data_IF_624579364960
#
_entry.id   IF_624579364960
#
_cell.length_a   1.000
_cell.length_b   1.000
_cell.length_c   1.000
_cell.angle_alpha   90.00
_cell.angle_beta   90.00
_cell.angle_gamma   90.00
#
_symmetry.space_group_name_H-M   'P 1'
#
loop_
_entity.id
_entity.type
_entity.pdbx_description
1 polymer ?
#
# COMPACT_ATOMS: atom_id res chain seq x y z
N UNK A 1 23.68 8.03 -66.35
CA UNK A 1 22.52 8.95 -65.90
C UNK A 1 21.32 8.30 -65.73
N UNK A 2 21.29 7.36 -64.49
CA UNK A 2 19.60 7.06 -64.45
C UNK A 2 19.95 6.96 -62.95
N UNK A 3 18.51 7.79 -62.17
CA UNK A 3 18.46 7.66 -60.67
C UNK A 3 17.57 6.42 -60.21
N UNK A 4 17.68 6.11 -58.69
CA UNK A 4 16.80 5.31 -58.38
C UNK A 4 16.67 5.81 -56.83
N UNK A 5 15.39 5.88 -56.25
CA UNK A 5 15.39 6.88 -55.03
C UNK A 5 16.11 5.78 -53.92
N UNK A 6 16.63 6.78 -52.70
CA UNK A 6 16.39 6.45 -51.20
C UNK A 6 15.15 5.91 -50.31
N UNK A 7 15.02 4.75 -50.12
CA UNK A 7 13.73 4.36 -49.53
C UNK A 7 13.95 4.90 -48.55
N UNK A 8 13.32 5.63 -47.75
CA UNK A 8 13.16 6.23 -46.12
C UNK A 8 12.83 4.89 -44.88
N UNK A 9 13.49 4.22 -44.68
CA UNK A 9 12.84 3.49 -43.27
C UNK A 9 12.45 4.34 -42.25
N UNK A 10 11.27 3.98 -41.74
CA UNK A 10 10.46 5.15 -40.90
C UNK A 10 10.75 4.55 -39.86
N UNK A 11 11.49 4.21 -39.38
CA UNK A 11 11.52 3.56 -37.57
C UNK A 11 10.29 3.64 -37.11
N UNK A 12 9.20 3.01 -36.99
CA UNK A 12 7.80 3.15 -35.83
C UNK A 12 8.47 3.23 -34.76
N UNK A 13 8.84 4.01 -33.77
CA UNK A 13 8.99 3.81 -32.74
C UNK A 13 7.35 3.74 -31.74
N UNK A 14 6.92 2.32 -31.90
CA UNK A 14 5.76 2.01 -30.92
C UNK A 14 5.80 2.37 -29.60
N UNK A 15 5.23 3.21 -29.16
CA UNK A 15 5.41 3.80 -28.13
C UNK A 15 4.36 3.43 -27.06
N UNK A 16 5.37 2.15 -26.00
CA UNK A 16 4.12 1.56 -25.48
C UNK A 16 3.70 2.23 -24.69
N UNK A 17 2.65 2.44 -24.31
CA UNK A 17 2.00 3.51 -23.29
C UNK A 17 1.61 2.26 -22.12
N UNK A 18 3.27 2.32 -21.22
CA UNK A 18 2.50 1.71 -19.83
C UNK A 18 1.34 2.50 -19.29
N UNK A 19 0.65 1.72 -19.31
CA UNK A 19 -0.88 2.35 -18.41
C UNK A 19 0.08 2.30 -17.17
N UNK A 20 0.23 3.50 -16.12
CA UNK A 20 0.87 3.39 -15.21
C UNK A 20 -0.14 2.76 -14.14
N UNK A 21 0.30 1.73 -13.47
CA UNK A 21 -0.11 0.94 -12.38
C UNK A 21 -0.40 2.44 -11.49
N UNK A 22 -1.54 2.12 -11.04
CA UNK A 22 -2.32 3.27 -9.76
C UNK A 22 -1.69 2.84 -8.38
N UNK A 23 -1.09 3.63 -7.15
CA UNK A 23 -1.37 2.62 -5.83
C UNK A 23 -2.21 3.17 -5.38
N UNK A 24 -3.09 2.61 -4.71
CA UNK A 24 -4.08 3.11 -4.25
C UNK A 24 -4.31 2.37 -2.54
N UNK A 25 -4.54 3.54 -2.26
CA UNK A 25 -4.61 3.58 -0.49
C UNK A 25 -5.87 2.52 0.04
N UNK A 26 -5.82 1.86 0.96
CA UNK A 26 -6.60 1.01 1.55
C UNK A 26 -8.24 1.27 1.83
N UNK A 27 -8.74 0.31 1.09
CA UNK A 27 -9.84 0.93 0.99
C UNK A 27 -11.27 0.68 1.50
N UNK A 28 -10.95 -0.33 2.69
CA UNK A 28 -11.20 -0.97 3.84
C UNK A 28 -10.65 -0.86 5.38
N UNK A 29 -11.09 -0.32 6.44
CA UNK A 29 -10.36 -0.24 7.68
C UNK A 29 -11.21 -0.73 9.00
N UNK A 30 -11.20 -1.51 9.65
CA UNK A 30 -11.74 -1.93 10.96
C UNK A 30 -12.18 -0.75 11.83
N UNK A 31 -13.64 -0.56 12.90
CA UNK A 31 -13.55 0.07 13.58
C UNK A 31 -13.01 0.10 14.75
N UNK A 32 -12.61 0.90 16.00
CA UNK A 32 -12.04 0.53 17.00
C UNK A 32 -12.33 -0.48 18.06
N UNK A 33 -13.33 -0.97 17.73
CA UNK A 33 -14.26 -1.98 18.98
C UNK A 33 -14.21 -3.30 17.67
N UNK A 34 -13.34 -3.53 16.44
CA UNK A 34 -13.58 -4.33 15.70
C UNK A 34 -14.91 -4.88 15.27
N UNK A 35 -16.20 -3.88 15.49
CA UNK A 35 -17.34 -4.57 15.39
C UNK A 35 -18.02 -4.54 14.40
N UNK A 36 -17.16 -3.45 13.43
CA UNK A 36 -17.67 -2.83 12.15
C UNK A 36 -16.41 -2.82 11.09
N UNK A 37 -16.78 -2.70 9.98
CA UNK A 37 -15.71 -2.25 9.13
C UNK A 37 -15.75 -0.67 8.53
N UNK A 38 -15.02 0.09 8.09
CA UNK A 38 -14.91 1.09 7.67
C UNK A 38 -14.96 0.67 5.67
N UNK A 39 -15.63 1.17 4.89
CA UNK A 39 -15.03 0.89 3.46
C UNK A 39 -15.28 2.46 2.71
N UNK A 40 -14.60 2.00 1.55
CA UNK A 40 -15.33 2.69 0.29
C UNK A 40 -16.24 2.22 -0.24
N UNK A 41 -17.47 2.32 -1.09
CA UNK A 41 -18.14 2.20 -1.79
C UNK A 41 -18.22 2.96 -3.23
N UNK A 42 -19.08 1.73 -3.70
CA UNK A 42 -19.12 2.62 -5.11
C UNK A 42 -19.13 3.95 -5.25
N UNK A 43 -18.75 4.89 -6.44
CA UNK A 43 -19.16 6.35 -6.09
C UNK A 43 -17.85 6.92 -5.08
N UNK A 44 -17.11 6.43 -4.28
CA UNK A 44 -16.40 6.77 -3.35
C UNK A 44 -16.66 7.64 -2.45
N UNK A 45 -17.63 7.07 -2.18
CA UNK A 45 -18.70 6.76 -0.69
C UNK A 45 -18.15 6.16 0.53
N UNK A 46 -17.93 6.64 1.64
CA UNK A 46 -17.51 6.37 2.91
C UNK A 46 -18.90 5.44 3.59
N UNK A 47 -19.02 4.42 3.18
CA UNK A 47 -20.03 3.32 4.21
C UNK A 47 -19.27 2.59 5.41
N UNK A 48 -20.37 2.23 6.46
CA UNK A 48 -20.00 1.25 7.41
C UNK A 48 -20.63 -0.23 7.27
N UNK A 49 -19.87 -0.93 7.60
CA UNK A 49 -20.53 -2.51 7.09
C UNK A 49 -20.53 -2.61 8.98
N UNK A 50 -21.71 -3.10 9.62
CA UNK A 50 -21.91 -3.99 11.18
C UNK A 50 -21.92 -5.38 10.60
N UNK A 51 -20.47 -5.97 11.85
CA UNK A 51 -20.21 -7.54 10.90
C UNK A 51 -21.39 -8.94 11.86
N UNK A 52 -21.81 -7.97 12.50
CA UNK A 52 -22.81 -8.99 13.53
C UNK A 52 -23.98 -8.93 12.94
N UNK A 53 -24.78 -8.11 12.12
CA UNK A 53 -25.80 -7.79 11.28
C UNK A 53 -25.17 -8.30 9.70
N UNK A 54 -24.61 -8.11 9.71
CA UNK A 54 -24.00 -7.99 8.20
C UNK A 54 -25.09 -6.71 7.70
N UNK A 55 -25.11 -5.75 7.80
CA UNK A 55 -25.92 -4.53 7.57
C UNK A 55 -24.90 -3.32 6.93
N UNK A 56 -24.90 -3.05 6.03
CA UNK A 56 -24.11 -1.61 4.68
C UNK A 56 -25.11 -0.77 5.60
N UNK A 57 -24.36 0.45 5.72
CA UNK A 57 -25.13 1.44 6.14
C UNK A 57 -24.62 2.92 5.77
N UNK A 58 -24.83 3.93 5.12
CA UNK A 58 -24.37 5.22 4.86
C UNK A 58 -24.32 5.87 6.22
N UNK A 59 -23.16 6.57 6.30
CA UNK A 59 -22.25 7.71 7.40
C UNK A 59 -23.42 9.40 6.93
N UNK A 60 -23.67 9.42 7.78
CA UNK A 60 -23.92 11.19 8.29
C UNK A 60 -22.70 11.55 8.14
N UNK A 61 -22.23 11.91 7.58
CA UNK A 61 -21.01 12.95 7.52
C UNK A 61 -20.59 14.28 8.14
N UNK A 62 -19.29 14.87 8.18
CA UNK A 62 -19.36 16.42 8.97
C UNK A 62 -19.02 16.89 7.45
N UNK A 63 -19.72 18.16 7.32
CA UNK A 63 -19.29 18.65 6.01
C UNK A 63 -17.65 18.88 5.14
N UNK A 64 -17.03 18.51 6.18
CA UNK A 64 -15.38 18.51 6.08
C UNK A 64 -15.47 17.17 5.05
N UNK A 65 -15.40 16.32 5.57
CA UNK A 65 -15.53 15.06 4.26
C UNK A 65 -16.19 14.72 2.74
N UNK A 66 -15.80 14.86 1.92
CA UNK A 66 -16.72 14.97 0.85
C UNK A 66 -16.70 13.85 0.04
N UNK A 67 -17.98 13.41 0.07
CA UNK A 67 -18.18 11.88 -0.34
C UNK A 67 -18.10 12.53 -2.35
N UNK A 68 -17.55 10.78 -2.84
CA UNK A 68 -17.01 11.22 -4.10
C UNK A 68 -16.12 11.87 -4.26
N UNK A 69 -14.89 11.96 -3.70
CA UNK A 69 -13.65 11.75 -3.53
C UNK A 69 -12.65 11.69 -2.48
N UNK A 70 -12.96 10.24 -1.78
CA UNK A 70 -12.40 9.22 -0.45
C UNK A 70 -11.66 8.43 -1.98
N UNK A 71 -10.43 8.38 -1.59
CA UNK A 71 -9.62 7.49 -1.99
C UNK A 71 -8.56 6.53 -1.61
N UNK A 72 -9.00 6.89 0.11
CA UNK A 72 -7.97 6.58 0.95
C UNK A 72 -8.73 5.85 2.53
N UNK A 73 -8.55 5.43 3.27
CA UNK A 73 -9.05 5.00 4.31
C UNK A 73 -7.57 4.53 5.48
N UNK A 74 -7.32 5.05 6.68
CA UNK A 74 -6.51 4.30 7.68
C UNK A 74 -7.00 4.67 8.65
N UNK A 75 -6.60 4.09 10.00
CA UNK A 75 -6.74 3.82 11.54
C UNK A 75 -5.61 4.19 12.17
N UNK A 76 -6.15 5.50 13.22
CA UNK A 76 -5.16 5.92 13.78
C UNK A 76 -5.25 5.22 15.38
N UNK A 77 -4.25 5.27 16.21
CA UNK A 77 -4.23 4.30 17.33
C UNK A 77 -5.29 4.95 18.41
N UNK A 78 -5.71 6.39 18.37
CA UNK A 78 -6.34 7.23 18.71
C UNK A 78 -8.02 6.75 18.63
N UNK A 79 -8.23 5.54 17.60
CA UNK A 79 -9.24 5.35 17.04
C UNK A 79 -10.12 6.68 16.02
N UNK A 80 -8.96 7.29 15.07
CA UNK A 80 -9.78 8.17 14.09
C UNK A 80 -9.76 7.35 12.75
N UNK A 81 -11.13 7.63 11.99
CA UNK A 81 -10.32 7.02 10.95
C UNK A 81 -10.00 8.11 9.59
N UNK A 82 -8.98 7.56 9.26
CA UNK A 82 -8.15 8.22 8.69
C UNK A 82 -8.56 8.50 7.33
N UNK A 83 -9.27 9.85 6.29
CA UNK A 83 -9.47 9.78 5.35
C UNK A 83 -8.88 10.66 4.45
N UNK A 84 -8.48 9.64 3.40
CA UNK A 84 -7.83 10.56 1.92
C UNK A 84 -9.04 11.31 0.93
N UNK A 85 -9.34 12.46 0.86
CA UNK A 85 -9.52 12.70 -0.20
C UNK A 85 -9.18 13.99 -0.71
N UNK A 86 -9.35 14.07 -2.31
CA UNK A 86 -8.72 14.76 -3.00
C UNK A 86 -6.85 15.24 -2.79
N UNK A 87 -6.61 15.89 -2.08
CA UNK A 87 -5.22 16.73 -1.46
C UNK A 87 -5.45 16.89 0.07
N UNK A 88 -6.05 15.86 0.79
CA UNK A 88 -6.26 16.55 1.90
C UNK A 88 -6.20 14.82 2.88
N UNK A 89 -5.34 15.00 3.63
CA UNK A 89 -5.61 13.61 4.77
C UNK A 89 -6.73 14.32 5.93
N UNK A 90 -7.71 13.73 6.42
CA UNK A 90 -8.41 13.78 7.58
C UNK A 90 -8.57 12.92 8.83
N UNK A 91 -8.56 13.39 9.62
CA UNK A 91 -8.84 12.41 11.02
C UNK A 91 -10.09 12.71 11.38
N UNK A 92 -11.44 11.27 11.09
CA UNK A 92 -12.65 11.49 11.02
C UNK A 92 -13.25 10.31 12.81
N UNK A 93 -12.94 11.31 13.94
CA UNK A 93 -13.87 11.28 14.88
C UNK A 93 -15.42 10.82 14.42
N UNK A 94 -15.60 9.19 14.34
CA UNK A 94 -17.26 8.75 14.03
C UNK A 94 -18.13 8.98 15.30
N UNK A 95 -17.72 8.94 16.30
CA UNK A 95 -18.77 8.91 17.82
C UNK A 95 -18.52 10.63 17.65
N UNK A 96 -17.67 11.27 17.89
CA UNK A 96 -17.88 12.78 17.58
C UNK A 96 -18.93 13.24 16.59
N UNK A 97 -18.90 12.53 15.37
CA UNK A 97 -19.09 13.08 14.14
C UNK A 97 -18.15 14.22 13.79
N UNK A 98 -16.88 14.75 13.96
CA UNK A 98 -16.36 15.31 13.87
C UNK A 98 -14.73 15.21 12.66
N UNK A 99 -14.21 15.78 11.96
CA UNK A 99 -12.89 15.93 11.20
C UNK A 99 -11.98 16.60 11.24
N UNK A 100 -10.84 16.64 11.59
CA UNK A 100 -9.81 17.46 11.89
C UNK A 100 -8.71 17.10 10.92
N UNK A 101 -8.46 18.56 9.60
CA UNK A 101 -7.29 18.14 9.45
C UNK A 101 -5.95 17.60 9.76
N UNK A 102 -5.39 16.04 9.20
CA UNK A 102 -3.94 16.39 9.45
C UNK A 102 -2.60 16.75 8.43
N UNK A 103 -3.27 16.56 7.34
CA UNK A 103 -2.41 17.29 6.17
C UNK A 103 -2.77 17.63 4.55
N UNK A 104 -2.25 18.83 4.11
CA UNK A 104 -2.87 19.29 3.15
C UNK A 104 -1.68 19.42 2.09
N UNK A 105 -1.64 18.24 0.87
CA UNK A 105 -0.66 18.53 0.12
C UNK A 105 -0.29 19.25 -0.74
N UNK A 106 -1.28 20.24 -1.21
CA UNK A 106 -1.13 21.19 -1.84
C UNK A 106 -0.62 22.33 -1.50
N UNK A 107 -0.48 22.50 -0.14
CA UNK A 107 0.52 23.57 0.80
C UNK A 107 1.52 23.28 1.17
N UNK A 108 1.79 22.35 1.24
CA UNK A 108 3.13 21.75 2.05
C UNK A 108 3.98 21.07 1.39
N UNK A 109 4.18 20.51 0.28
CA UNK A 109 5.31 19.58 -0.35
C UNK A 109 6.25 20.42 -1.61
N UNK A 110 7.35 20.49 -1.12
CA UNK A 110 8.33 21.17 -1.74
C UNK A 110 9.60 20.70 -1.82
N UNK A 111 10.23 20.04 -3.09
CA UNK A 111 11.35 19.11 -2.87
C UNK A 111 12.55 20.57 -3.22
N UNK A 112 13.23 20.68 -2.73
CA UNK A 112 14.16 21.39 -2.95
C UNK A 112 14.20 22.96 -2.68
N UNK A 113 13.05 23.30 -2.06
CA UNK A 113 11.96 24.26 -1.86
C UNK A 113 11.50 24.89 -3.13
N UNK A 114 10.99 24.06 -3.83
CA UNK A 114 9.88 24.64 -4.70
C UNK A 114 8.71 24.06 -4.97
N UNK A 115 8.09 24.64 -4.45
CA UNK A 115 6.55 24.13 -4.49
C UNK A 115 6.22 23.27 -5.88
N UNK A 116 5.57 22.37 -5.62
CA UNK A 116 5.13 21.56 -6.18
C UNK A 116 3.39 20.98 -6.13
N UNK A 117 2.81 20.59 -7.18
CA UNK A 117 1.53 20.29 -7.32
C UNK A 117 1.48 18.48 -7.13
N UNK A 118 1.63 17.75 -5.98
CA UNK A 118 1.73 16.57 -5.62
C UNK A 118 0.67 16.15 -5.35
N UNK A 119 -0.09 15.15 -5.68
CA UNK A 119 -1.32 13.92 -5.67
C UNK A 119 -1.00 12.80 -4.75
N UNK A 120 -1.40 12.97 -3.63
CA UNK A 120 -1.52 11.90 -2.71
C UNK A 120 -1.82 9.97 -3.30
N UNK A 121 -1.27 9.08 -3.70
CA UNK A 121 -1.74 7.80 -4.28
C UNK A 121 -2.27 6.67 -3.24
N UNK A 122 -1.08 6.97 -2.45
CA UNK A 122 -1.08 5.54 -1.12
C UNK A 122 -1.14 6.67 0.42
N UNK A 123 -1.39 5.90 1.30
CA UNK A 123 -0.68 6.44 2.39
C UNK A 123 -0.82 5.55 3.83
N UNK A 124 -0.11 4.68 4.26
CA UNK A 124 0.06 4.07 5.88
C UNK A 124 0.82 4.73 6.94
N UNK A 125 -0.32 4.56 8.04
CA UNK A 125 -0.35 4.63 9.23
C UNK A 125 0.54 3.75 10.12
N UNK A 126 1.52 4.26 11.09
CA UNK A 126 2.46 3.15 11.38
C UNK A 126 2.13 3.13 12.88
N UNK A 127 1.05 2.06 13.36
CA UNK A 127 0.60 1.85 14.94
C UNK A 127 1.61 1.82 16.18
N UNK A 128 2.82 1.77 15.88
CA UNK A 128 3.98 1.88 16.85
C UNK A 128 4.32 3.27 17.47
N UNK A 129 4.80 4.16 16.72
CA UNK A 129 4.82 5.69 16.72
C UNK A 129 4.19 6.65 16.14
N UNK A 130 3.20 6.38 15.40
CA UNK A 130 2.31 7.36 14.78
C UNK A 130 2.40 8.68 13.93
N UNK A 131 3.52 8.02 13.05
CA UNK A 131 3.96 8.75 11.66
C UNK A 131 3.51 8.30 11.01
N UNK A 132 2.94 8.68 9.65
CA UNK A 132 2.35 8.46 8.13
C UNK A 132 3.31 8.41 7.14
N UNK A 133 3.47 7.26 6.11
CA UNK A 133 4.11 7.84 5.27
C UNK A 133 3.01 7.71 3.71
N UNK A 134 4.04 8.29 2.91
CA UNK A 134 2.68 9.39 1.57
C UNK A 134 3.53 8.46 0.54
N UNK A 135 2.27 7.74 -0.53
CA UNK A 135 3.14 7.95 -1.85
C UNK A 135 2.56 8.51 -2.68
N UNK A 136 3.08 9.80 -3.08
CA UNK A 136 2.87 11.04 -4.23
C UNK A 136 3.34 10.96 -5.57
N UNK A 137 2.23 11.28 -6.68
CA UNK A 137 2.89 11.75 -7.86
C UNK A 137 2.90 13.23 -8.21
N UNK A 138 3.84 13.60 -9.53
CA UNK A 138 3.80 15.13 -9.60
C UNK A 138 4.17 14.75 -11.13
N UNK A 139 3.02 14.37 -12.15
CA UNK A 139 3.98 14.31 -13.87
C UNK A 139 3.91 13.06 -13.68
N UNK A 140 5.42 13.07 -14.50
CA UNK A 140 6.18 11.54 -14.32
C UNK A 140 6.83 11.45 -13.04
N UNK A 141 6.78 12.46 -12.18
CA UNK A 141 7.94 12.30 -10.70
C UNK A 141 7.00 11.53 -9.77
N UNK A 142 7.55 10.79 -9.15
CA UNK A 142 7.05 9.90 -7.62
C UNK A 142 8.09 10.69 -6.56
N UNK A 143 7.23 10.41 -5.14
CA UNK A 143 8.06 10.70 -4.10
C UNK A 143 7.41 9.76 -2.93
N UNK A 144 7.95 9.67 -2.17
CA UNK A 144 7.84 9.43 -0.97
C UNK A 144 8.18 9.88 0.46
N UNK A 145 6.92 10.34 1.17
CA UNK A 145 7.20 11.37 1.94
C UNK A 145 6.76 10.79 3.58
N UNK A 146 7.55 10.87 4.65
CA UNK A 146 7.29 10.86 6.00
C UNK A 146 6.85 12.23 6.91
N UNK A 147 6.07 11.30 6.95
CA UNK A 147 5.16 13.05 8.59
C UNK A 147 5.60 12.03 9.95
N UNK A 148 6.31 12.70 10.19
CA UNK A 148 6.66 11.83 12.01
C UNK A 148 5.01 12.41 12.57
N UNK A 149 4.82 11.87 14.14
CA UNK A 149 3.87 11.95 14.70
C UNK A 149 4.06 13.41 15.47
N UNK A 150 2.63 14.44 15.12
CA UNK A 150 2.70 15.35 16.04
C UNK A 150 3.57 17.13 14.95
N UNK A 151 4.27 16.32 14.07
CA UNK A 151 4.48 17.13 12.88
C UNK A 151 3.30 17.59 12.13
N UNK A 152 3.56 18.92 11.42
CA UNK A 152 3.20 19.02 10.41
C UNK A 152 3.32 19.28 9.35
N UNK A 153 4.70 18.84 8.70
CA UNK A 153 5.66 19.32 7.28
C UNK A 153 5.96 17.65 7.41
N UNK A 154 5.61 16.90 5.93
CA UNK A 154 6.43 15.95 5.45
C UNK A 154 8.06 15.85 5.71
N UNK A 155 8.57 15.22 5.21
CA UNK A 155 9.88 14.68 5.29
C UNK A 155 10.23 14.23 4.16
N UNK A 156 10.48 14.36 2.61
CA UNK A 156 11.30 13.96 1.87
C UNK A 156 11.97 12.58 2.27
N UNK A 157 11.79 10.61 2.17
CA UNK A 157 12.47 10.10 2.25
C UNK A 157 13.36 9.37 0.54
N UNK A 158 14.15 9.36 0.75
CA UNK A 158 15.14 8.91 -0.51
C UNK A 158 14.68 7.65 -0.45
N UNK A 159 14.26 6.90 -1.71
CA UNK A 159 14.45 5.64 -2.36
C UNK A 159 14.93 5.68 -3.17
N UNK A 160 15.87 4.30 -3.38
CA UNK A 160 16.88 3.78 -4.00
C UNK A 160 16.21 2.49 -4.93
N UNK A 161 16.02 2.53 -6.57
CA UNK A 161 15.76 1.40 -7.58
C UNK A 161 14.26 1.35 -7.24
N UNK A 162 12.84 1.89 -6.66
CA UNK A 162 11.83 2.00 -5.97
C UNK A 162 11.31 2.99 -6.86
N UNK A 163 10.66 3.45 -8.15
CA UNK A 163 9.78 4.49 -8.34
C UNK A 163 8.10 4.34 -8.20
N UNK A 164 7.96 3.67 -7.75
CA UNK A 164 6.54 3.05 -7.22
C UNK A 164 6.31 1.96 -6.46
N UNK A 165 5.44 2.51 -5.56
CA UNK A 165 4.83 1.74 -4.35
C UNK A 165 2.82 1.52 -4.70
N UNK A 166 2.87 0.12 -4.08
CA UNK A 166 1.49 -0.05 -4.59
C UNK A 166 1.20 -0.36 -2.61
N UNK A 167 -0.04 -0.02 -2.12
CA UNK A 167 -0.82 -0.75 -1.06
C UNK A 167 0.04 -0.98 -0.15
N UNK A 168 0.73 0.43 0.59
CA UNK A 168 1.59 0.59 1.54
C UNK A 168 0.62 -0.18 3.09
N UNK A 169 1.01 -0.96 3.85
CA UNK A 169 0.90 -1.14 5.20
C UNK A 169 2.03 -1.58 6.14
N UNK A 170 1.59 -0.88 7.92
CA UNK A 170 2.96 -1.26 8.77
C UNK A 170 1.86 -2.61 9.08
N UNK A 171 2.76 -3.35 9.55
CA UNK A 171 2.53 -4.15 10.87
C UNK A 171 2.51 -3.71 12.24
N UNK A 172 1.50 -4.62 12.97
CA UNK A 172 1.97 -3.82 14.21
C UNK A 172 3.39 -3.65 14.94
N UNK A 173 4.24 -4.03 14.62
CA UNK A 173 5.84 -3.76 14.85
C UNK A 173 6.43 -2.87 14.37
N UNK A 174 6.02 -2.00 13.46
CA UNK A 174 6.19 -0.98 12.65
C UNK A 174 6.90 -1.08 11.43
N UNK A 175 6.83 -2.25 10.99
CA UNK A 175 7.48 -2.69 9.55
C UNK A 175 6.48 -2.60 8.57
N UNK A 176 6.89 -1.49 7.24
CA UNK A 176 6.41 -1.24 6.33
C UNK A 176 6.61 -2.21 4.86
N UNK A 177 5.33 -2.33 4.60
CA UNK A 177 4.97 -3.27 3.55
C UNK A 177 4.42 -2.66 2.32
N UNK A 178 5.21 -3.33 1.30
CA UNK A 178 4.16 -2.63 0.24
C UNK A 178 4.93 -3.71 -1.30
N UNK A 179 4.09 -3.44 -2.24
CA UNK A 179 4.00 -3.91 -3.64
C UNK A 179 4.85 -3.26 -4.48
N UNK A 180 5.87 -3.49 -5.46
CA UNK A 180 6.71 -3.03 -6.45
C UNK A 180 7.31 -3.84 -7.34
N UNK A 181 6.56 -3.56 -8.67
CA UNK A 181 7.03 -4.55 -9.68
C UNK A 181 6.09 -5.92 -9.55
N UNK A 182 4.97 -6.00 -8.86
CA UNK A 182 4.46 -6.95 -8.22
C UNK A 182 5.24 -7.92 -7.63
N UNK A 183 6.11 -7.68 -6.75
CA UNK A 183 6.76 -8.37 -5.53
C UNK A 183 6.18 -7.63 -4.25
N UNK A 184 6.09 -8.68 -3.33
CA UNK A 184 5.91 -8.32 -1.96
C UNK A 184 7.52 -7.72 -1.28
N UNK A 185 7.93 -6.30 -0.71
CA UNK A 185 8.68 -5.52 -0.39
C UNK A 185 8.35 -5.59 0.90
N UNK A 186 9.96 -5.27 2.18
CA UNK A 186 9.21 -4.99 3.46
C UNK A 186 10.46 -4.45 3.81
N UNK A 187 9.93 -3.21 4.52
CA UNK A 187 11.32 -2.40 5.32
C UNK A 187 11.19 -1.60 6.60
N UNK A 188 11.63 0.06 6.27
CA UNK A 188 11.70 0.73 6.97
C UNK A 188 12.06 1.83 6.80
N UNK A 189 11.39 2.93 7.13
CA UNK A 189 12.33 4.47 7.26
C UNK A 189 13.25 4.86 8.23
N UNK A 190 14.03 4.96 7.80
CA UNK A 190 15.30 5.60 8.65
C UNK A 190 16.37 6.68 8.54
N UNK A 191 16.43 7.08 10.01
CA UNK A 191 17.14 8.56 9.64
C UNK A 191 18.81 8.35 9.15
N UNK A 192 19.53 9.35 8.34
CA UNK A 192 21.18 8.65 8.35
C UNK A 192 21.23 9.90 9.93
N UNK A 193 22.10 9.14 10.41
CA UNK A 193 23.23 10.12 11.24
C UNK A 193 23.75 11.45 10.60
N UNK A 194 23.81 12.55 11.19
CA UNK A 194 24.39 13.26 10.56
C UNK A 194 25.79 13.51 10.71
N UNK A 195 26.51 12.92 10.78
CA UNK A 195 27.86 12.67 10.43
C UNK A 195 28.50 11.36 9.56
N UNK A 196 27.11 10.54 9.15
CA UNK A 196 28.04 9.63 8.06
C UNK A 196 28.62 10.12 7.06
N UNK A 197 28.58 11.07 6.80
CA UNK A 197 28.94 12.07 5.47
C UNK A 197 28.55 13.18 6.13
N UNK A 198 31.09 13.60 6.15
CA UNK A 198 30.94 14.80 6.28
C UNK A 198 31.09 16.15 5.76
N UNK A 199 30.33 15.85 4.48
CA UNK A 199 29.83 16.70 3.17
C UNK A 199 28.16 16.28 2.89
N UNK A 200 27.37 17.75 3.69
CA UNK A 200 25.96 17.55 3.62
C UNK A 200 25.39 17.12 2.53
N UNK A 201 24.80 15.88 3.05
CA UNK A 201 23.75 15.44 1.89
C UNK A 201 22.52 15.51 2.15
N UNK A 202 21.65 15.82 1.41
CA UNK A 202 20.49 16.55 1.18
C UNK A 202 19.34 15.69 1.44
N UNK A 203 19.05 14.19 2.22
CA UNK A 203 18.21 13.80 2.43
C UNK A 203 18.65 12.79 3.66
N UNK A 204 17.66 13.39 4.73
CA UNK A 204 17.81 12.81 6.19
C UNK A 204 17.25 11.62 6.58
N UNK A 205 16.33 11.84 5.95
CA UNK A 205 15.00 10.41 5.53
C UNK A 205 15.70 8.91 4.51
N UNK A 206 15.81 8.00 4.61
CA UNK A 206 15.71 6.83 3.71
C UNK A 206 15.15 5.63 4.04
N UNK A 207 14.27 5.12 2.80
CA UNK A 207 13.93 3.98 3.12
C UNK A 207 14.73 2.74 3.04
N UNK A 208 15.18 1.78 3.46
CA UNK A 208 15.67 0.72 3.89
C UNK A 208 14.87 -0.63 3.71
N UNK A 209 14.61 -1.39 2.50
CA UNK A 209 13.55 -2.13 2.18
C UNK A 209 14.30 -3.72 1.59
N UNK A 210 14.00 -4.85 1.63
CA UNK A 210 14.26 -5.62 0.85
C UNK A 210 12.84 -6.05 0.23
N UNK A 211 13.03 -7.31 -0.79
CA UNK A 211 12.37 -8.16 -1.62
C UNK A 211 12.23 -9.26 -0.74
N UNK A 212 10.87 -9.77 -0.30
CA UNK A 212 10.60 -10.67 1.01
C UNK A 212 9.92 -11.82 -0.01
N UNK A 213 8.95 -11.57 -0.98
CA UNK A 213 8.34 -12.50 -1.68
C UNK A 213 8.42 -12.07 -3.41
N UNK A 214 9.25 -13.03 -4.55
CA UNK A 214 9.16 -12.50 -5.63
C UNK A 214 7.54 -13.35 -6.30
N UNK A 215 6.13 -12.49 -6.00
CA UNK A 215 5.11 -12.80 -6.55
C UNK A 215 5.17 -12.76 -7.47
N UNK A 216 5.70 -11.75 -8.31
CA UNK A 216 5.35 -11.32 -9.79
C UNK A 216 5.90 -12.56 -10.72
N UNK A 217 5.03 -13.04 -11.67
CA UNK A 217 5.34 -13.78 -12.91
C UNK A 217 5.52 -12.78 -13.88
N UNK A 218 6.58 -11.82 -14.39
CA UNK A 218 6.26 -11.23 -15.31
C UNK A 218 6.43 -12.08 -16.39
N UNK A 219 5.83 -11.51 -17.61
CA UNK A 219 6.50 -12.07 -18.85
C UNK A 219 5.78 -11.26 -19.95
N UNK A 220 6.49 -11.51 -21.10
CA UNK A 220 6.66 -10.78 -22.42
C UNK A 220 6.08 -10.71 -23.34
N UNK A 221 4.43 -11.80 -23.15
CA UNK A 221 3.62 -12.01 -24.15
C UNK A 221 2.75 -10.21 -24.49
N UNK A 222 3.15 -10.42 -25.85
CA UNK A 222 2.75 -9.22 -26.52
C UNK A 222 0.54 -8.90 -26.06
N UNK A 223 -0.06 -9.97 -25.72
CA UNK A 223 -1.08 -10.37 -25.53
C UNK A 223 -1.68 -10.00 -23.97
N UNK A 224 -2.96 -10.56 -23.78
CA UNK A 224 -3.75 -10.11 -22.17
C UNK A 224 -2.38 -10.81 -21.29
N UNK A 225 -1.62 -10.42 -20.24
CA UNK A 225 -0.58 -10.70 -19.74
C UNK A 225 -1.62 -11.21 -18.45
N UNK A 226 -1.20 -13.07 -18.12
CA UNK A 226 -1.65 -13.34 -17.15
C UNK A 226 -1.03 -13.20 -15.91
N UNK A 227 0.36 -12.82 -16.02
CA UNK A 227 1.09 -12.18 -14.78
C UNK A 227 0.04 -11.48 -13.49
N UNK A 228 0.22 -11.64 -12.22
CA UNK A 228 -0.33 -10.96 -11.28
C UNK A 228 1.11 -10.34 -10.48
N UNK A 229 0.37 -9.58 -9.42
CA UNK A 229 1.63 -8.82 -8.65
C UNK A 229 0.98 -8.30 -7.54
N UNK A 230 1.48 -7.84 -6.37
CA UNK A 230 1.17 -7.24 -5.23
C UNK A 230 0.65 -5.86 -5.37
N UNK A 231 -1.12 -5.59 -4.93
CA UNK A 231 -1.59 -4.77 -4.92
C UNK A 231 -2.06 -3.54 -3.87
N UNK A 232 -2.27 -4.59 -2.66
CA UNK A 232 -2.55 -4.26 -1.87
C UNK A 232 -2.05 -4.67 -0.34
N UNK A 233 -1.87 -4.65 0.76
CA UNK A 233 -0.93 -5.69 1.49
C UNK A 233 -1.66 -4.92 2.77
N UNK A 234 -2.14 -5.94 3.95
CA UNK A 234 -2.59 -6.16 5.00
C UNK A 234 -1.90 -6.55 6.13
N UNK A 235 -0.51 -5.70 6.80
CA UNK A 235 0.40 -6.93 7.46
C UNK A 235 -0.07 -6.79 8.79
N UNK A 236 -0.20 -8.36 9.49
CA UNK A 236 -0.31 -8.17 10.82
C UNK A 236 0.84 -9.20 11.21
N UNK A 237 0.68 -9.69 12.59
CA UNK A 237 2.16 -10.02 13.65
C UNK A 237 3.00 -11.35 12.46
N UNK A 238 2.47 -12.10 12.24
CA UNK A 238 2.65 -13.26 11.48
C UNK A 238 2.30 -14.11 10.39
N UNK A 239 1.58 -12.99 9.62
CA UNK A 239 1.30 -12.59 8.28
C UNK A 239 0.89 -11.52 7.85
N UNK A 240 1.29 -11.58 6.43
CA UNK A 240 0.81 -10.33 5.58
C UNK A 240 -0.21 -10.76 4.52
N UNK A 241 -1.43 -10.21 4.24
CA UNK A 241 -2.38 -10.46 3.63
C UNK A 241 -2.11 -9.40 2.56
N UNK A 242 -2.34 -10.23 0.94
CA UNK A 242 -1.89 -9.45 0.00
C UNK A 242 -3.30 -10.01 -0.72
N UNK A 243 -3.68 -8.75 -1.56
CA UNK A 243 -4.74 -8.77 -2.74
C UNK A 243 -3.43 -8.70 -3.94
N UNK A 244 -3.36 -9.30 -5.09
CA UNK A 244 -2.80 -9.73 -6.08
C UNK A 244 -3.81 -9.37 -7.18
N UNK A 245 -3.56 -8.41 -8.30
CA UNK A 245 -3.95 -7.94 -9.37
C UNK A 245 -3.45 -8.36 -10.92
N UNK A 246 -3.93 -9.00 -11.71
CA UNK A 246 -3.55 -8.82 -13.13
C UNK A 246 -1.95 -7.69 -13.37
N UNK A 247 -1.28 -8.00 -13.52
CA UNK A 247 -0.20 -6.75 -13.93
C UNK A 247 -0.16 -6.34 -15.27
N UNK A 248 -0.15 -4.73 -15.74
CA UNK A 248 -0.77 -4.00 -16.80
C UNK A 248 -1.85 -4.08 -16.95
N UNK A 249 -3.07 -4.50 -16.42
CA UNK A 249 -4.72 -4.33 -16.97
C UNK A 249 -5.69 -4.76 -15.75
N UNK A 250 -6.88 -4.39 -16.45
CA UNK A 250 -7.85 -5.10 -15.66
C UNK A 250 -8.18 -6.60 -15.50
N UNK A 251 -8.65 -6.57 -14.12
CA UNK A 251 -9.33 -8.11 -13.82
C UNK A 251 -8.59 -9.19 -13.69
N UNK A 252 -9.39 -9.99 -12.78
CA UNK A 252 -8.21 -11.29 -12.70
C UNK A 252 -7.25 -11.03 -11.42
N UNK A 253 -7.12 -11.93 -10.10
CA UNK A 253 -6.42 -12.03 -9.19
C UNK A 253 -6.61 -12.42 -7.86
N UNK A 254 -5.86 -12.72 -6.66
CA UNK A 254 -6.35 -13.19 -5.77
C UNK A 254 -6.22 -12.77 -4.69
N UNK A 255 -7.05 -13.02 -3.77
CA UNK A 255 -6.61 -12.64 -1.89
C UNK A 255 -6.04 -13.59 -1.10
N UNK A 256 -5.07 -13.42 -1.01
CA UNK A 256 -4.03 -14.80 -0.07
C UNK A 256 -3.30 -13.95 0.83
N UNK A 257 -2.27 -15.06 1.64
CA UNK A 257 -1.51 -14.31 2.91
C UNK A 257 0.03 -15.56 2.26
N UNK A 258 0.65 -14.72 2.99
CA UNK A 258 2.29 -15.26 2.98
C UNK A 258 2.57 -15.36 4.55
N UNK A 259 3.60 -15.71 5.23
CA UNK A 259 3.98 -15.51 6.65
C UNK A 259 5.12 -13.85 6.63
N UNK A 260 4.64 -13.47 7.85
CA UNK A 260 5.14 -12.16 8.23
C UNK A 260 6.95 -12.36 8.24
N UNK A 261 7.74 -12.60 7.59
CA UNK A 261 9.34 -12.84 7.89
C UNK A 261 9.33 -11.45 8.74
N UNK A 262 10.31 -11.67 9.71
CA UNK A 262 10.86 -10.68 11.29
C UNK A 262 12.41 -10.76 10.27
N UNK A 263 12.86 -10.28 8.68
CA UNK A 263 13.48 -9.79 8.54
C UNK A 263 15.07 -8.83 9.24
N UNK A 264 15.64 -8.96 10.35
CA UNK A 264 16.66 -7.80 10.89
C UNK A 264 17.23 -6.88 9.34
N UNK A 265 15.90 -6.27 8.90
CA UNK A 265 16.16 -5.12 7.82
C UNK A 265 17.53 -4.40 9.01
N UNK A 266 18.57 -4.27 8.05
CA UNK A 266 19.80 -3.85 8.89
C UNK A 266 19.58 -1.67 9.27
N UNK A 267 19.32 -2.23 10.79
CA UNK A 267 19.35 -0.45 11.16
C UNK A 267 20.41 0.23 11.11
N UNK A 268 21.30 1.12 10.41
CA UNK A 268 22.30 1.78 10.52
C UNK A 268 22.65 1.95 11.93
N UNK A 269 23.59 1.08 12.65
CA UNK A 269 23.72 1.33 13.99
C UNK A 269 24.20 2.91 14.27
N UNK A 270 23.68 3.42 15.46
CA UNK A 270 24.18 4.89 15.56
C UNK A 270 25.75 4.90 16.37
N UNK A 271 26.77 3.84 16.43
CA UNK A 271 27.90 3.34 16.21
C UNK A 271 28.54 2.96 15.30
N UNK A 272 29.53 4.04 14.39
CA UNK A 272 30.15 3.28 13.42
C UNK A 272 30.59 2.06 13.48
N UNK A 273 31.46 1.88 15.11
CA UNK A 273 32.47 0.84 15.27
C UNK A 273 32.04 -0.11 15.18
N UNK A 274 30.60 -0.18 15.40
CA UNK A 274 30.16 -2.06 15.32
C UNK A 274 30.19 -1.98 14.27
N UNK A 275 30.55 -3.49 13.99
CA UNK A 275 30.96 -4.43 12.76
C UNK A 275 30.05 -4.44 12.23
N UNK A 276 29.65 -3.98 10.56
CA UNK A 276 28.82 -3.15 9.86
C UNK A 276 27.90 -4.52 10.16
N UNK A 277 27.08 -5.06 10.50
CA UNK A 277 25.61 -5.60 10.30
C UNK A 277 24.69 -4.86 8.72
N UNK A 278 25.41 -4.12 7.90
CA UNK A 278 24.46 -4.39 6.74
C UNK A 278 24.81 -5.60 6.07
N UNK A 279 23.96 -6.32 6.53
CA UNK A 279 23.04 -8.07 6.25
C UNK A 279 23.17 -7.62 5.14
N UNK A 280 23.67 -7.22 3.82
CA UNK A 280 23.56 -7.66 2.65
C UNK A 280 23.69 -9.29 2.62
N UNK A 281 22.42 -9.60 3.01
CA UNK A 281 21.87 -11.13 3.10
C UNK A 281 22.66 -11.97 1.93
N UNK A 282 23.54 -12.61 2.09
CA UNK A 282 23.58 -13.79 1.17
C UNK A 282 22.96 -14.12 0.52
N UNK A 283 23.13 -14.92 -0.99
CA UNK A 283 22.12 -14.87 -1.94
C UNK A 283 21.34 -16.23 -1.30
N UNK A 284 21.87 -17.11 -0.60
CA UNK A 284 21.85 -18.79 -0.31
C UNK A 284 20.90 -18.46 1.36
N UNK A 285 20.46 -17.01 2.23
CA UNK A 285 19.90 -16.35 3.27
C UNK A 285 18.44 -15.96 2.06
N UNK A 286 18.76 -15.05 1.16
CA UNK A 286 17.91 -14.73 0.30
C UNK A 286 16.63 -15.99 -0.45
N UNK A 287 17.47 -16.51 -0.46
CA UNK A 287 16.78 -17.90 -1.38
C UNK A 287 15.96 -18.86 -0.73
N UNK A 288 16.58 -18.78 0.94
CA UNK A 288 15.72 -19.88 1.80
C UNK A 288 14.65 -18.37 2.33
N UNK A 289 14.83 -17.35 2.23
CA UNK A 289 13.82 -16.82 2.74
C UNK A 289 12.90 -17.20 1.97
N UNK A 290 12.87 -16.66 0.43
CA UNK A 290 11.76 -16.83 -0.90
C UNK A 290 11.18 -17.94 -1.31
N UNK A 291 11.89 -19.15 -0.78
CA UNK A 291 11.76 -20.62 -0.23
C UNK A 291 10.54 -20.66 0.53
N UNK A 292 10.76 -20.51 1.57
CA UNK A 292 10.18 -20.21 2.91
C UNK A 292 8.42 -19.50 2.78
N UNK A 293 8.69 -18.23 2.04
CA UNK A 293 7.57 -17.53 2.41
C UNK A 293 6.76 -17.96 1.37
N UNK A 294 7.22 -18.25 -0.18
CA UNK A 294 6.38 -18.66 -1.52
C UNK A 294 5.90 -20.09 -0.66
N UNK A 295 6.05 -21.00 0.22
CA UNK A 295 5.75 -22.46 0.40
C UNK A 295 4.80 -21.85 1.46
N UNK A 296 4.97 -20.96 2.43
CA UNK A 296 3.75 -20.71 3.17
C UNK A 296 2.43 -20.07 2.71
N UNK A 297 2.36 -19.63 1.48
CA UNK A 297 1.19 -18.97 0.64
C UNK A 297 0.09 -19.79 0.34
N UNK A 298 -1.04 -18.97 1.71
CA UNK A 298 -2.62 -19.42 1.24
C UNK A 298 -3.61 -18.78 0.43
N UNK A 299 -4.37 -19.05 -0.55
CA UNK A 299 -4.82 -18.32 -1.42
C UNK A 299 -6.49 -18.72 -0.78
N UNK A 300 -7.12 -17.67 -0.45
CA UNK A 300 -8.26 -17.64 0.36
C UNK A 300 -9.39 -17.22 -0.56
N UNK A 301 -9.59 -16.35 -1.95
CA UNK A 301 -10.81 -16.23 -2.53
C UNK A 301 -9.64 -15.53 -3.95
N UNK A 302 -10.51 -15.64 -4.93
CA UNK A 302 -10.22 -14.79 -6.26
C UNK A 302 -10.62 -13.48 -6.24
N UNK A 303 -9.96 -12.54 -6.71
CA UNK A 303 -10.10 -11.37 -6.93
C UNK A 303 -10.15 -10.36 -8.00
N UNK A 304 -11.54 -10.20 -9.02
CA UNK A 304 -10.79 -9.17 -10.34
C UNK A 304 -11.23 -8.10 -10.21
N UNK A 305 -11.41 -7.47 -9.35
CA UNK A 305 -11.92 -5.96 -9.09
C UNK A 305 -11.39 -5.01 -7.91
N UNK A 306 -11.72 -4.41 -7.38
CA UNK A 306 -11.05 -2.95 -6.36
C UNK A 306 -11.16 -4.43 -4.98
N UNK A 307 -10.00 -3.42 -4.36
CA UNK A 307 -9.63 -4.49 -3.28
C UNK A 307 -9.95 -3.51 -1.73
N UNK A 308 -10.88 -4.59 -1.03
CA UNK A 308 -11.14 -4.20 0.33
C UNK A 308 -10.81 -4.90 1.07
N UNK A 309 -9.50 -5.03 1.13
CA UNK A 309 -8.54 -6.26 2.37
C UNK A 309 -8.44 -5.06 3.70
N UNK A 310 -8.40 -5.85 4.69
CA UNK A 310 -8.05 -4.85 5.59
C UNK A 310 -7.71 -5.58 7.26
N UNK A 311 -7.27 -5.78 7.93
CA UNK A 311 -6.46 -6.36 9.01
C UNK A 311 -7.39 -5.36 10.31
N UNK A 312 -7.94 -6.15 11.31
CA UNK A 312 -7.76 -5.61 12.91
C UNK A 312 -6.72 -4.84 13.70
N UNK A 313 -6.97 -4.23 14.38
CA UNK A 313 -5.81 -3.99 15.41
C UNK A 313 -5.24 -5.03 16.58
N UNK A 314 -6.03 -6.04 16.36
CA UNK A 314 -6.00 -7.12 17.65
C UNK A 314 -5.31 -8.30 16.47
N UNK A 315 -5.02 -8.49 14.83
CA UNK A 315 -4.77 -9.04 13.92
C UNK A 315 -5.45 -10.52 14.15
N UNK A 316 -6.68 -10.65 14.35
CA UNK A 316 -7.60 -11.62 14.93
C UNK A 316 -8.65 -11.68 13.38
N UNK A 317 -8.93 -10.89 12.67
CA UNK A 317 -9.96 -10.44 12.34
C UNK A 317 -9.04 -9.94 10.19
N UNK A 318 -9.37 -10.50 9.79
CA UNK A 318 -9.22 -10.04 8.26
C UNK A 318 -10.33 -9.61 7.41
N UNK A 319 -10.81 -8.81 6.94
CA UNK A 319 -11.80 -8.51 6.43
C UNK A 319 -11.68 -8.24 4.60
N UNK A 320 -12.07 -8.99 3.75
CA UNK A 320 -11.69 -8.81 1.66
C UNK A 320 -13.37 -8.90 1.52
N UNK A 321 -12.71 -8.57 -0.05
CA UNK A 321 -13.66 -8.81 -0.86
C UNK A 321 -13.38 -9.73 -1.87
N UNK A 322 -14.15 -10.58 -2.38
CA UNK A 322 -13.89 -11.54 -3.41
C UNK A 322 -14.56 -12.65 -3.74
N UNK A 323 -14.39 -13.47 -4.45
CA UNK A 323 -15.21 -14.53 -5.37
C UNK A 323 -14.19 -15.98 -4.40
N UNK A 324 -15.09 -16.55 -3.09
CA UNK A 324 -14.25 -17.80 -2.60
C UNK A 324 -14.92 -19.11 -3.21
N UNK A 325 -13.94 -19.46 -3.77
CA UNK A 325 -14.47 -21.52 -4.04
C UNK A 325 -15.63 -22.03 -4.00
N UNK A 326 -16.19 -22.13 -4.85
CA UNK A 326 -17.77 -22.69 -4.82
C UNK A 326 -18.54 -21.72 -4.44
N UNK A 327 -18.66 -20.87 -4.47
CA UNK A 327 -19.65 -19.54 -4.76
C UNK A 327 -19.42 -19.23 -6.40
N UNK A 328 -20.81 -18.71 -6.55
CA UNK A 328 -21.44 -18.41 -8.12
C UNK A 328 -20.81 -16.76 -7.76
N UNK A 329 -20.61 -16.01 -6.92
CA UNK A 329 -20.59 -14.64 -6.81
C UNK A 329 -19.34 -14.17 -5.64
N UNK A 330 -19.31 -12.54 -5.91
CA UNK A 330 -18.40 -12.50 -5.64
C UNK A 330 -19.42 -11.65 -4.12
N UNK A 331 -18.44 -11.50 -2.90
CA UNK A 331 -19.11 -11.26 -1.52
C UNK A 331 -18.25 -10.28 -0.86
N UNK A 332 -18.58 -9.81 0.22
CA UNK A 332 -17.58 -9.44 1.22
C UNK A 332 -17.28 -11.01 2.79
N UNK A 333 -16.38 -10.96 3.07
CA UNK A 333 -16.09 -11.85 3.87
C UNK A 333 -15.11 -11.51 4.85
N UNK A 334 -15.45 -12.21 5.92
CA UNK A 334 -14.23 -12.37 7.26
C UNK A 334 -13.93 -13.52 7.72
N UNK A 335 -12.44 -13.44 7.70
CA UNK A 335 -11.53 -14.66 8.83
C UNK A 335 -11.95 -13.98 10.23
N UNK A 336 -11.55 -15.07 10.95
CA UNK A 336 -11.83 -14.31 12.59
C UNK A 336 -10.98 -15.50 13.11
N UNK A 337 -9.80 -15.65 14.16
CA UNK A 337 -9.52 -16.63 14.52
C UNK A 337 -9.02 -18.02 13.90
N UNK A 338 -8.40 -17.56 12.96
CA UNK A 338 -7.64 -18.06 11.73
C UNK A 338 -8.67 -19.36 11.68
N UNK A 339 -10.36 -19.00 11.46
CA UNK A 339 -11.35 -20.05 11.18
C UNK A 339 -11.79 -19.85 9.64
N UNK A 340 -12.24 -20.31 8.99
CA UNK A 340 -12.57 -20.75 7.45
C UNK A 340 -13.20 -19.18 7.59
N UNK A 341 -12.82 -18.75 5.75
CA UNK A 341 -13.76 -17.51 5.98
C UNK A 341 -15.10 -17.72 6.08
N UNK A 342 -16.21 -16.65 6.38
CA UNK A 342 -17.40 -16.34 6.28
C UNK A 342 -17.88 -15.42 5.53
N UNK A 343 -18.94 -15.33 4.91
CA UNK A 343 -19.66 -14.37 4.48
C UNK A 343 -20.31 -13.15 5.33
N UNK A 344 -19.95 -12.46 5.01
CA UNK A 344 -20.22 -11.27 6.23
C UNK A 344 -21.22 -10.57 5.71
N UNK A 345 -21.40 -9.93 3.68
CA UNK A 345 -22.24 -9.27 3.66
C UNK A 345 -22.64 -9.33 1.59
N UNK A 346 -23.48 -9.68 1.05
CA UNK A 346 -22.91 -9.35 -0.79
C UNK A 346 -21.88 -8.46 -1.03
N UNK A 347 -22.44 -8.76 -1.87
CA UNK A 347 -21.07 -7.28 -3.06
C UNK A 347 -21.81 -6.02 -2.86
N UNK A 348 -20.73 -5.20 -3.02
CA UNK A 348 -21.45 -3.87 -3.21
C UNK A 348 -21.57 -3.51 -4.72
N UNK A 349 -23.06 -3.11 -4.77
CA UNK A 349 -23.44 -3.15 -6.53
C UNK A 349 -23.80 -1.54 -6.68
#
# INVERSE_FOLDING_TARGET
>A
MFGVPLSTFAVFTTLMAFTALTASAASAVFSQDEASVYLIGNEEQLLQLDLGSGKLSKLTLPKEIHQGQITGLGRSNAGNILVLQGDDLLAYDVTANKAVPVLSFEKKLSVDGTPEKWKPEDFAYNPTDGSIVFFTTSGENTSLWFLPKDQKSPKAVFVRRVDFMEGMSFSPTGQLFFGYTGDLWCGTVVLEPEDARGKGTVHMYYLNAIRIAPLATLETDDATPSAQGVQVTAAGTDRIYLHSLRLGGSGFGNVLSVVAPNPKVATVPADPSTDDNRSYFELDQRLGLYKAELASAKIYAQNGSESLLCISRSGKKIFYRGLEKGSDQTALYLIENDQPPRKVAPDLK
#
